data_IF_226887171441
#
_entry.id   IF_226887171441
#
_cell.length_a   1.000
_cell.length_b   1.000
_cell.length_c   1.000
_cell.angle_alpha   90.00
_cell.angle_beta   90.00
_cell.angle_gamma   90.00
#
_symmetry.space_group_name_H-M   'P 1'
#
loop_
_entity.id
_entity.type
_entity.pdbx_description
1 polymer ?
#
# COMPACT_ATOMS: atom_id res chain seq x y z
N UNK A 1 -16.23 1.56 -34.03
CA UNK A 1 -15.87 2.33 -35.41
C UNK A 1 -14.61 3.10 -34.41
N UNK A 2 -13.66 3.21 -35.30
CA UNK A 2 -12.38 3.66 -34.83
C UNK A 2 -12.50 5.26 -34.86
N UNK A 3 -12.55 5.93 -33.86
CA UNK A 3 -12.67 7.33 -33.08
C UNK A 3 -11.70 8.45 -33.85
N UNK A 4 -12.40 9.19 -35.42
CA UNK A 4 -12.07 9.99 -36.06
C UNK A 4 -11.37 10.76 -35.37
N UNK A 5 -9.60 11.08 -35.54
CA UNK A 5 -8.74 11.75 -34.85
C UNK A 5 -9.02 13.04 -35.30
N UNK A 6 -9.13 13.93 -34.02
CA UNK A 6 -9.96 15.08 -34.36
C UNK A 6 -8.40 15.59 -33.73
N UNK A 7 -8.11 16.67 -34.44
CA UNK A 7 -6.89 17.80 -33.97
C UNK A 7 -7.05 18.80 -32.64
N UNK A 8 -6.43 19.15 -31.50
CA UNK A 8 -6.35 19.65 -30.83
C UNK A 8 -6.39 21.43 -30.86
N UNK A 9 -6.45 21.83 -30.56
CA UNK A 9 -5.98 23.51 -30.67
C UNK A 9 -4.95 24.02 -30.08
N UNK A 10 -3.38 24.59 -30.44
CA UNK A 10 -2.72 25.20 -30.19
C UNK A 10 -2.82 25.24 -28.74
N UNK A 11 -3.89 26.12 -28.33
CA UNK A 11 -3.78 26.48 -26.70
C UNK A 11 -3.95 25.59 -25.89
N UNK A 12 -3.68 24.32 -26.24
CA UNK A 12 -3.52 22.80 -25.86
C UNK A 12 -2.53 22.34 -25.31
N UNK A 13 -1.16 23.08 -26.10
CA UNK A 13 0.18 22.83 -25.87
C UNK A 13 0.73 23.05 -24.76
N UNK A 14 0.27 23.76 -23.94
CA UNK A 14 0.87 23.69 -22.01
C UNK A 14 0.66 22.45 -21.41
N UNK A 15 -0.75 22.30 -21.38
CA UNK A 15 -1.20 20.90 -20.21
C UNK A 15 -1.25 19.69 -21.33
N UNK A 16 -0.78 19.95 -22.77
CA UNK A 16 -0.49 18.42 -23.08
C UNK A 16 1.09 17.95 -22.92
N UNK A 17 2.11 19.15 -22.75
CA UNK A 17 3.23 18.70 -22.21
C UNK A 17 3.36 18.62 -21.05
N UNK A 18 2.78 19.44 -20.19
CA UNK A 18 2.82 18.40 -18.75
C UNK A 18 2.18 17.53 -18.59
N UNK A 19 1.34 16.83 -19.20
CA UNK A 19 0.94 15.43 -19.37
C UNK A 19 1.69 14.55 -19.74
N UNK A 20 2.42 15.05 -20.71
CA UNK A 20 3.81 14.09 -21.41
C UNK A 20 4.11 13.84 -20.43
N UNK A 21 5.02 15.14 -19.74
CA UNK A 21 6.18 14.30 -18.56
C UNK A 21 5.69 13.77 -17.90
N UNK A 22 4.45 14.28 -16.91
CA UNK A 22 3.94 12.96 -16.02
C UNK A 22 3.41 11.75 -16.44
N UNK A 23 2.84 11.57 -17.60
CA UNK A 23 3.20 9.84 -18.47
C UNK A 23 4.61 9.11 -18.37
N UNK A 24 5.46 9.87 -19.06
CA UNK A 24 6.84 9.52 -19.05
C UNK A 24 7.33 9.26 -17.53
N UNK A 25 7.16 10.23 -16.62
CA UNK A 25 7.55 9.92 -15.44
C UNK A 25 7.27 8.53 -14.49
N UNK A 26 6.18 8.66 -14.62
CA UNK A 26 5.42 7.44 -14.22
C UNK A 26 5.79 6.28 -14.85
N UNK A 27 5.65 6.20 -15.93
CA UNK A 27 6.30 4.91 -17.11
C UNK A 27 7.85 4.56 -16.73
N UNK A 28 8.32 5.24 -16.17
CA UNK A 28 10.22 5.25 -15.94
C UNK A 28 9.90 4.83 -14.75
N UNK A 29 9.09 5.50 -13.59
CA UNK A 29 9.33 4.72 -12.33
C UNK A 29 8.64 3.40 -12.23
N UNK A 30 7.83 3.04 -12.75
CA UNK A 30 7.19 1.52 -12.97
C UNK A 30 8.14 0.69 -13.71
N UNK A 31 8.91 1.09 -14.81
CA UNK A 31 9.92 0.54 -15.26
C UNK A 31 11.09 -0.11 -14.44
N UNK A 32 11.62 1.05 -14.20
CA UNK A 32 12.57 1.09 -12.78
C UNK A 32 12.26 -0.08 -11.30
N UNK A 33 10.92 0.04 -11.11
CA UNK A 33 10.14 -1.20 -10.03
C UNK A 33 10.60 -2.43 -10.62
N UNK A 34 10.48 -2.82 -12.73
CA UNK A 34 9.87 -4.06 -13.28
C UNK A 34 11.23 -4.27 -13.25
N UNK A 35 12.44 -3.47 -13.59
CA UNK A 35 13.80 -4.06 -13.71
C UNK A 35 14.33 -4.76 -12.40
N UNK A 36 13.80 -4.31 -11.17
CA UNK A 36 14.08 -5.18 -10.18
C UNK A 36 13.84 -6.20 -9.37
N UNK A 37 12.56 -6.12 -10.49
CA UNK A 37 12.02 -8.06 -10.69
C UNK A 37 12.85 -8.67 -11.41
N UNK A 38 13.50 -8.60 -12.13
CA UNK A 38 13.98 -9.00 -13.37
C UNK A 38 14.50 -10.64 -13.18
N UNK A 39 15.76 -10.50 -11.74
CA UNK A 39 16.61 -11.30 -11.29
C UNK A 39 15.54 -12.55 -10.36
N UNK A 40 14.08 -11.40 -9.83
CA UNK A 40 13.15 -12.74 -9.09
C UNK A 40 11.71 -12.24 -9.86
N UNK A 41 11.08 -12.94 -10.80
CA UNK A 41 10.24 -12.54 -11.73
C UNK A 41 8.77 -13.14 -10.95
N UNK A 42 9.20 -14.15 -9.73
CA UNK A 42 8.21 -14.78 -8.94
C UNK A 42 8.11 -14.05 -8.06
N UNK A 43 8.67 -12.63 -7.59
CA UNK A 43 7.93 -11.74 -6.70
C UNK A 43 6.30 -10.87 -7.62
N UNK A 44 6.04 -11.20 -8.89
CA UNK A 44 4.85 -10.99 -9.31
C UNK A 44 3.65 -11.77 -9.72
N UNK A 45 2.42 -11.50 -9.63
CA UNK A 45 1.11 -12.26 -9.85
C UNK A 45 1.19 -12.27 -11.22
N UNK A 46 0.21 -13.24 -11.73
CA UNK A 46 -0.33 -13.38 -12.75
C UNK A 46 -0.92 -12.00 -12.97
N UNK A 47 -1.48 -11.57 -11.68
CA UNK A 47 -2.74 -10.52 -12.11
C UNK A 47 -2.01 -8.73 -12.65
N UNK A 48 -0.69 -8.80 -11.74
CA UNK A 48 -0.23 -7.77 -11.78
C UNK A 48 0.66 -8.00 -13.43
N UNK A 49 0.54 -9.27 -14.01
CA UNK A 49 1.64 -8.92 -15.50
C UNK A 49 0.62 -8.79 -16.39
N UNK A 50 -0.50 -9.87 -16.34
CA UNK A 50 -1.67 -9.02 -17.07
C UNK A 50 -2.18 -7.54 -17.48
N UNK A 51 -2.62 -6.78 -16.10
CA UNK A 51 -2.56 -5.72 -15.81
C UNK A 51 -1.52 -4.64 -16.59
N UNK A 52 -0.82 -5.00 -16.07
CA UNK A 52 0.71 -4.21 -16.80
C UNK A 52 0.75 -4.47 -18.84
N UNK A 53 0.54 -5.42 -18.93
CA UNK A 53 0.59 -5.79 -20.50
C UNK A 53 -0.48 -4.90 -21.45
N UNK A 54 -1.86 -4.82 -20.84
CA UNK A 54 -3.02 -4.25 -20.86
C UNK A 54 -2.54 -2.72 -21.05
N UNK A 55 -2.38 -2.57 -19.64
CA UNK A 55 -2.13 -0.84 -19.71
C UNK A 55 -0.64 -0.58 -20.69
N UNK A 56 0.37 -1.15 -20.90
CA UNK A 56 1.01 0.03 -21.63
C UNK A 56 1.34 -0.46 -23.24
N UNK A 57 0.26 -2.08 -23.51
CA UNK A 57 -0.01 -1.88 -25.14
C UNK A 57 -0.95 -0.94 -25.58
N UNK A 58 -1.69 -0.75 -24.78
CA UNK A 58 -3.33 0.18 -24.60
C UNK A 58 -2.35 2.01 -24.72
N UNK A 59 -1.40 1.80 -23.79
CA UNK A 59 -0.57 3.78 -24.05
C UNK A 59 -0.14 3.80 -25.03
N UNK A 60 0.76 2.68 -25.48
CA UNK A 60 1.44 2.69 -26.95
C UNK A 60 0.36 2.79 -27.74
N UNK A 61 -0.70 2.37 -28.35
CA UNK A 61 -1.79 2.87 -29.17
C UNK A 61 -1.89 4.29 -28.85
N UNK A 62 -2.16 5.12 -28.00
CA UNK A 62 -2.52 6.23 -27.53
C UNK A 62 -1.16 7.29 -28.06
N UNK A 63 -0.28 6.95 -27.61
CA UNK A 63 1.10 7.39 -28.12
C UNK A 63 1.53 8.09 -29.60
N UNK A 64 0.31 7.32 -30.31
CA UNK A 64 0.67 7.31 -32.22
C UNK A 64 -0.28 8.60 -32.01
N UNK A 65 -1.38 8.50 -31.44
CA UNK A 65 -2.34 9.54 -31.76
C UNK A 65 -1.39 11.02 -31.31
N UNK A 66 -1.00 10.87 -30.03
CA UNK A 66 0.10 12.12 -29.49
C UNK A 66 1.26 12.83 -30.42
N UNK A 67 1.67 11.63 -30.90
CA UNK A 67 2.76 12.08 -31.92
C UNK A 67 2.47 12.64 -33.15
N UNK A 68 1.59 12.59 -33.75
CA UNK A 68 0.25 12.60 -34.32
C UNK A 68 0.06 14.13 -34.54
N UNK A 69 -0.51 14.52 -33.19
CA UNK A 69 -1.01 15.75 -32.24
C UNK A 69 0.49 16.86 -32.56
N UNK A 70 1.85 16.50 -32.27
CA UNK A 70 2.62 17.20 -32.13
C UNK A 70 3.36 17.80 -33.82
N UNK A 71 2.79 16.55 -34.60
CA UNK A 71 2.73 17.09 -36.29
C UNK A 71 1.93 18.02 -36.94
N UNK A 72 0.80 17.81 -36.56
CA UNK A 72 0.05 18.68 -36.56
C UNK A 72 -0.07 20.36 -36.42
N UNK A 73 0.54 20.49 -34.94
CA UNK A 73 0.76 21.79 -34.35
C UNK A 73 2.25 22.25 -35.23
N UNK A 74 2.93 21.25 -35.25
CA UNK A 74 4.05 22.17 -36.05
C UNK A 74 3.88 22.68 -37.29
N UNK A 75 2.93 22.44 -37.70
CA UNK A 75 2.11 23.19 -39.22
C UNK A 75 1.83 24.60 -39.34
N UNK A 76 1.28 25.05 -37.77
CA UNK A 76 1.05 26.00 -37.04
C UNK A 76 1.76 27.14 -37.07
N UNK A 77 1.35 28.26 -37.05
CA UNK A 77 2.15 29.15 -36.35
C UNK A 77 2.37 29.53 -34.75
N UNK A 78 3.44 28.62 -34.34
CA UNK A 78 3.74 28.66 -33.19
C UNK A 78 4.80 29.57 -32.56
N UNK A 79 4.35 30.24 -31.14
CA UNK A 79 5.61 30.77 -30.39
C UNK A 79 6.57 29.90 -30.60
N UNK A 80 7.58 31.13 -30.18
CA UNK A 80 9.10 29.97 -29.58
C UNK A 80 9.23 29.25 -28.40
N UNK A 81 7.90 29.83 -27.68
CA UNK A 81 7.97 28.63 -26.36
C UNK A 81 6.92 27.65 -26.70
N UNK A 82 5.65 27.52 -27.65
CA UNK A 82 5.19 26.60 -28.23
C UNK A 82 5.75 25.68 -28.85
N UNK A 83 6.86 26.24 -29.53
CA UNK A 83 7.59 25.03 -30.81
C UNK A 83 8.62 24.74 -29.42
N UNK A 84 9.08 24.97 -28.58
CA UNK A 84 9.85 24.27 -27.32
C UNK A 84 9.01 23.09 -26.86
N UNK A 85 8.46 23.38 -26.36
CA UNK A 85 7.11 22.73 -25.64
C UNK A 85 6.65 21.47 -26.43
N UNK A 86 6.32 21.84 -27.92
CA UNK A 86 5.58 20.55 -28.47
C UNK A 86 7.21 20.00 -29.30
N UNK A 87 8.18 20.16 -29.27
CA UNK A 87 9.72 19.44 -29.29
C UNK A 87 9.78 18.53 -27.88
N UNK A 88 9.64 18.99 -26.97
CA UNK A 88 9.82 18.28 -25.40
C UNK A 88 8.45 17.22 -25.58
N UNK A 89 7.21 17.78 -25.86
CA UNK A 89 5.88 16.44 -26.09
C UNK A 89 6.57 15.52 -26.63
N UNK A 90 7.26 15.82 -27.82
CA UNK A 90 7.55 14.89 -29.09
C UNK A 90 8.46 13.81 -28.65
N UNK A 91 9.03 14.40 -27.94
CA UNK A 91 10.88 13.49 -27.43
C UNK A 91 10.07 13.01 -26.47
N UNK A 92 9.36 13.33 -25.28
CA UNK A 92 8.55 12.90 -23.57
C UNK A 92 7.91 11.62 -24.40
N UNK A 93 7.27 11.56 -25.65
CA UNK A 93 5.96 10.37 -25.89
C UNK A 93 7.00 9.44 -26.48
N UNK A 94 8.66 9.73 -27.63
CA UNK A 94 9.35 8.61 -27.83
C UNK A 94 10.18 7.97 -26.65
N UNK A 95 10.49 8.67 -25.47
CA UNK A 95 10.85 8.14 -24.27
C UNK A 95 9.72 7.21 -23.86
N UNK A 96 8.62 7.63 -23.85
CA UNK A 96 7.15 7.17 -23.15
C UNK A 96 7.52 5.52 -24.06
N UNK A 97 7.10 5.48 -25.09
CA UNK A 97 6.79 4.24 -25.73
C UNK A 97 8.13 3.45 -25.85
N UNK A 98 9.38 3.97 -25.50
CA UNK A 98 10.62 2.93 -25.56
C UNK A 98 10.17 2.39 -23.83
N UNK A 99 10.33 3.15 -22.38
CA UNK A 99 9.56 2.47 -21.35
C UNK A 99 9.04 1.83 -21.49
N UNK A 100 7.80 1.76 -22.09
CA UNK A 100 6.18 1.07 -22.32
C UNK A 100 6.94 -0.22 -23.40
N UNK A 101 7.76 -0.57 -24.12
CA UNK A 101 8.01 -1.30 -24.51
C UNK A 101 9.29 -2.22 -24.36
N UNK A 102 10.04 -1.75 -23.03
CA UNK A 102 10.56 -2.20 -22.33
C UNK A 102 10.16 -2.96 -21.09
N UNK A 103 9.01 -2.32 -20.48
CA UNK A 103 7.85 -2.88 -19.91
C UNK A 103 7.16 -3.99 -20.39
N UNK A 104 7.06 -4.00 -21.54
CA UNK A 104 6.32 -5.35 -22.08
C UNK A 104 6.79 -6.57 -22.27
N UNK A 105 8.54 -6.16 -22.51
CA UNK A 105 9.83 -6.89 -22.97
C UNK A 105 9.70 -7.71 -21.74
N UNK A 106 9.97 -7.22 -20.33
CA UNK A 106 9.89 -7.70 -19.14
C UNK A 106 8.77 -8.11 -18.94
N UNK A 107 7.47 -7.91 -18.53
CA UNK A 107 6.46 -9.00 -18.71
C UNK A 107 6.15 -9.93 -19.65
N UNK A 108 6.27 -10.14 -20.78
CA UNK A 108 6.62 -11.23 -21.87
C UNK A 108 7.96 -12.34 -21.30
N UNK A 109 8.69 -11.50 -20.43
CA UNK A 109 9.97 -12.46 -19.86
C UNK A 109 9.13 -13.19 -18.21
N UNK A 110 8.21 -12.54 -17.90
CA UNK A 110 7.77 -12.73 -16.58
C UNK A 110 6.13 -13.87 -16.39
N UNK A 111 5.43 -13.87 -17.86
CA UNK A 111 4.43 -14.18 -17.45
C UNK A 111 4.42 -15.65 -17.23
N UNK A 112 5.38 -16.89 -17.51
CA UNK A 112 5.57 -17.71 -17.33
C UNK A 112 6.36 -18.24 -15.99
N UNK A 113 6.97 -17.31 -15.45
CA UNK A 113 7.63 -17.15 -13.98
C UNK A 113 7.11 -16.39 -12.46
N UNK A 114 6.21 -16.02 -12.79
CA UNK A 114 5.03 -15.20 -11.97
C UNK A 114 4.75 -16.48 -10.76
N UNK A 115 4.19 -16.06 -9.17
CA UNK A 115 4.35 -16.97 -8.24
C UNK A 115 3.29 -17.77 -8.92
N UNK A 116 1.96 -17.68 -9.27
CA UNK A 116 1.14 -18.93 -9.68
C UNK A 116 1.38 -19.89 -10.59
N UNK A 117 2.29 -19.54 -11.22
CA UNK A 117 2.91 -20.20 -12.07
C UNK A 117 4.11 -21.22 -11.59
N UNK A 118 4.92 -20.90 -10.61
CA UNK A 118 5.48 -21.91 -9.96
C UNK A 118 5.13 -22.04 -8.58
N UNK A 119 4.07 -22.32 -7.76
CA UNK A 119 2.93 -22.46 -7.56
C UNK A 119 2.50 -23.41 -7.95
N UNK A 120 1.79 -23.78 -9.28
CA UNK A 120 1.14 -24.91 -10.04
C UNK A 120 2.66 -25.49 -10.28
N UNK A 121 3.54 -25.53 -10.32
CA UNK A 121 4.95 -26.85 -10.07
C UNK A 121 4.47 -28.02 -8.93
N UNK A 122 4.67 -29.11 -9.48
CA UNK A 122 5.03 -30.08 -8.14
C UNK A 122 6.90 -29.74 -7.53
N UNK A 123 6.65 -30.50 -6.56
CA UNK A 123 8.13 -30.20 -5.52
C UNK A 123 9.24 -31.17 -6.54
N UNK A 124 9.28 -31.63 -7.51
CA UNK A 124 10.01 -32.27 -8.31
C UNK A 124 10.32 -31.36 -9.15
N UNK A 125 9.56 -30.58 -9.75
CA UNK A 125 9.95 -29.79 -10.93
C UNK A 125 10.52 -28.62 -10.31
N UNK A 126 9.87 -28.31 -8.85
CA UNK A 126 10.65 -27.04 -8.12
C UNK A 126 12.12 -27.35 -7.94
N UNK A 127 12.57 -28.38 -7.17
CA UNK A 127 13.58 -28.90 -7.27
C UNK A 127 14.87 -29.02 -9.02
N UNK A 128 14.18 -29.30 -9.80
CA UNK A 128 15.01 -29.14 -11.03
C UNK A 128 15.16 -27.78 -11.51
N UNK A 129 13.92 -26.57 -11.41
CA UNK A 129 14.60 -25.42 -11.99
C UNK A 129 15.53 -24.84 -10.38
N UNK A 130 15.37 -25.09 -9.72
CA UNK A 130 16.67 -24.61 -7.88
C UNK A 130 17.97 -24.61 -8.87
N UNK A 131 18.28 -26.62 -9.02
CA UNK A 131 19.24 -26.63 -9.69
C UNK A 131 20.14 -26.29 -10.99
N UNK A 132 18.81 -25.99 -11.59
CA UNK A 132 19.39 -24.89 -13.02
C UNK A 132 19.59 -23.35 -13.15
N UNK A 133 19.19 -22.86 -11.84
CA UNK A 133 19.39 -22.19 -11.33
C UNK A 133 18.46 -21.12 -11.92
N UNK A 134 17.36 -21.25 -12.16
CA UNK A 134 16.02 -20.83 -13.00
C UNK A 134 15.65 -20.02 -11.46
N UNK A 135 15.71 -20.58 -10.44
CA UNK A 135 15.20 -19.88 -9.03
C UNK A 135 16.40 -19.90 -8.43
N UNK A 136 16.62 -18.72 -7.83
CA UNK A 136 17.97 -18.53 -7.23
C UNK A 136 17.80 -18.65 -5.56
N UNK A 137 18.73 -19.21 -4.77
CA UNK A 137 18.58 -18.88 -3.21
C UNK A 137 18.79 -17.51 -2.84
N UNK A 138 18.27 -16.97 -1.51
CA UNK A 138 18.25 -16.04 -1.27
C UNK A 138 19.47 -16.34 -0.86
N UNK A 139 20.92 -14.93 -1.18
CA UNK A 139 22.38 -14.81 -1.12
C UNK A 139 22.36 -14.32 0.36
N UNK A 140 23.16 -15.08 0.68
CA UNK A 140 23.35 -14.50 2.88
C UNK A 140 24.47 -13.34 2.64
N UNK A 141 24.54 -13.03 3.39
CA UNK A 141 25.15 -11.18 3.66
C UNK A 141 26.66 -11.97 4.41
N UNK A 142 27.85 -11.67 4.25
CA UNK A 142 29.12 -12.07 4.88
C UNK A 142 28.94 -11.00 6.47
N UNK A 143 29.06 -12.08 7.21
CA UNK A 143 29.71 -11.40 9.00
C UNK A 143 30.00 -10.29 9.28
N UNK A 144 29.50 -9.62 10.15
CA UNK A 144 30.12 -8.79 11.21
C UNK A 144 29.80 -8.70 12.34
N UNK A 145 30.91 -8.78 13.18
CA UNK A 145 31.43 -8.89 14.21
C UNK A 145 30.37 -8.47 15.37
N UNK A 146 30.02 -9.75 16.56
CA UNK A 146 29.36 -9.83 17.71
C UNK A 146 29.91 -8.79 18.82
N UNK A 147 29.16 -7.73 19.42
CA UNK A 147 29.75 -7.14 20.73
C UNK A 147 27.87 -7.65 21.62
N UNK A 148 28.26 -8.38 22.49
CA UNK A 148 27.29 -9.01 23.44
C UNK A 148 27.10 -7.78 24.60
N UNK A 149 25.86 -7.51 24.86
CA UNK A 149 25.36 -7.09 25.83
C UNK A 149 24.22 -7.57 26.48
N UNK A 150 24.53 -8.46 27.93
CA UNK A 150 23.48 -9.07 28.32
C UNK A 150 22.07 -8.55 28.67
N UNK A 151 20.86 -8.94 28.03
CA UNK A 151 19.77 -8.79 28.35
C UNK A 151 18.76 -9.77 29.07
N UNK A 152 18.03 -9.04 29.79
CA UNK A 152 17.16 -10.08 30.96
C UNK A 152 16.37 -10.32 30.16
N UNK A 153 15.31 -11.16 29.86
CA UNK A 153 14.28 -12.27 29.37
C UNK A 153 12.76 -11.26 29.08
N UNK A 154 12.34 -11.23 27.85
CA UNK A 154 11.23 -11.94 27.70
C UNK A 154 11.48 -10.91 26.36
N UNK A 155 11.74 -10.91 25.34
CA UNK A 155 11.66 -10.45 23.93
C UNK A 155 12.12 -11.00 23.00
N UNK A 156 11.38 -11.51 21.95
CA UNK A 156 11.56 -13.14 20.47
C UNK A 156 12.98 -12.70 20.66
N UNK A 157 13.55 -14.19 20.86
CA UNK A 157 15.18 -14.64 19.56
C UNK A 157 13.97 -15.36 18.70
N UNK A 158 15.18 -14.27 17.53
CA UNK A 158 14.65 -14.62 16.26
C UNK A 158 15.59 -16.54 15.99
N UNK A 159 15.68 -16.62 14.86
CA UNK A 159 16.31 -17.71 14.07
C UNK A 159 15.90 -19.03 14.11
N UNK A 160 14.79 -19.45 13.22
CA UNK A 160 14.54 -21.18 13.33
C UNK A 160 13.31 -21.32 12.56
N UNK A 161 12.81 -22.71 12.15
CA UNK A 161 11.34 -23.31 11.10
C UNK A 161 10.58 -22.56 12.38
N UNK A 162 10.31 -22.00 13.33
CA UNK A 162 8.82 -21.61 13.93
C UNK A 162 9.00 -20.08 13.55
N UNK A 163 9.72 -19.28 13.11
CA UNK A 163 9.39 -18.09 12.48
C UNK A 163 8.60 -18.29 10.65
N UNK A 164 9.29 -18.91 9.74
CA UNK A 164 9.17 -19.76 8.93
C UNK A 164 7.13 -20.30 9.14
N UNK A 165 6.83 -21.47 10.05
CA UNK A 165 5.79 -21.71 10.89
C UNK A 165 4.62 -20.45 11.06
N UNK A 166 5.10 -19.41 12.21
CA UNK A 166 4.51 -18.19 12.53
C UNK A 166 4.46 -17.26 11.07
N UNK A 167 5.15 -17.21 10.28
CA UNK A 167 5.05 -15.96 8.98
C UNK A 167 3.78 -16.86 7.80
N UNK A 168 3.98 -18.68 7.81
CA UNK A 168 2.52 -19.21 6.92
C UNK A 168 1.44 -19.02 7.61
N UNK A 169 1.27 -18.48 9.29
CA UNK A 169 -0.18 -18.38 10.10
C UNK A 169 -0.66 -17.09 9.71
N UNK A 170 0.42 -15.58 9.57
CA UNK A 170 0.27 -14.24 9.18
C UNK A 170 -0.12 -14.77 7.87
N UNK A 171 0.35 -15.15 6.87
CA UNK A 171 -0.35 -15.29 5.52
C UNK A 171 -1.17 -14.87 4.97
N UNK A 172 -1.83 -16.46 5.90
CA UNK A 172 -3.01 -16.98 6.03
C UNK A 172 -4.30 -15.95 6.85
N UNK A 173 -4.22 -15.43 7.99
CA UNK A 173 -4.56 -14.31 8.54
C UNK A 173 -5.12 -13.35 7.77
N UNK A 174 -4.08 -12.68 7.53
CA UNK A 174 -3.78 -11.34 6.31
C UNK A 174 -4.88 -11.59 4.87
N UNK A 175 -5.09 -13.00 4.56
CA UNK A 175 -5.61 -13.12 3.15
C UNK A 175 -6.83 -13.19 3.90
N UNK A 176 -7.74 -13.59 4.87
CA UNK A 176 -9.09 -14.21 5.25
C UNK A 176 -9.02 -12.69 5.47
N UNK A 177 -8.45 -11.82 6.68
CA UNK A 177 -8.64 -10.41 7.07
C UNK A 177 -9.00 -9.37 6.29
N UNK A 178 -8.26 -9.42 4.71
CA UNK A 178 -8.54 -8.79 3.61
C UNK A 178 -9.73 -8.51 3.20
N UNK A 179 -10.21 -10.41 2.82
CA UNK A 179 -11.62 -10.36 2.39
C UNK A 179 -12.60 -10.17 3.77
N UNK A 180 -12.37 -9.98 4.84
CA UNK A 180 -13.74 -9.88 6.01
C UNK A 180 -13.48 -8.55 6.07
N UNK A 181 -12.91 -7.63 5.74
CA UNK A 181 -12.93 -5.98 5.59
C UNK A 181 -13.88 -5.79 4.83
N UNK A 182 -13.49 -6.05 3.83
CA UNK A 182 -14.45 -5.77 2.27
C UNK A 182 -15.67 -6.83 3.10
N UNK A 183 -16.17 -7.61 3.62
CA UNK A 183 -17.29 -7.84 3.54
C UNK A 183 -18.11 -6.96 5.20
N UNK A 184 -17.60 -6.96 5.89
CA UNK A 184 -17.83 -6.26 7.05
C UNK A 184 -18.24 -4.94 6.65
N UNK A 185 -17.61 -4.04 5.89
CA UNK A 185 -17.94 -2.75 5.06
C UNK A 185 -19.28 -2.46 4.03
N UNK A 186 -19.12 -4.22 3.25
CA UNK A 186 -20.91 -4.14 2.60
C UNK A 186 -21.73 -4.39 3.55
N UNK A 187 -21.31 -4.47 4.70
CA UNK A 187 -22.75 -4.25 5.92
C UNK A 187 -22.88 -2.97 6.14
N UNK A 188 -22.08 -1.99 6.00
CA UNK A 188 -22.32 -0.32 6.63
C UNK A 188 -23.27 0.23 5.71
N UNK A 189 -24.07 0.63 6.02
CA UNK A 189 -25.39 1.39 5.04
C UNK A 189 -24.59 2.89 4.71
N UNK A 190 -25.14 3.60 3.77
CA UNK A 190 -24.47 4.59 3.12
C UNK A 190 -24.47 5.73 4.22
N UNK A 191 -25.32 5.81 4.87
CA UNK A 191 -25.74 6.78 6.09
C UNK A 191 -24.74 6.72 6.84
N UNK A 192 -24.28 5.43 7.60
CA UNK A 192 -22.57 4.98 8.38
C UNK A 192 -21.57 5.38 7.60
N UNK A 193 -21.44 4.95 6.60
CA UNK A 193 -20.28 5.30 5.70
C UNK A 193 -20.11 6.62 5.30
N UNK A 194 -21.10 7.70 4.87
CA UNK A 194 -21.39 9.27 5.16
C UNK A 194 -21.18 9.83 6.16
N UNK A 195 -21.34 9.18 7.44
CA UNK A 195 -21.19 9.87 8.88
C UNK A 195 -19.83 10.25 9.14
N UNK A 196 -19.05 9.04 8.88
CA UNK A 196 -17.87 8.09 8.75
C UNK A 196 -16.99 9.21 7.91
N UNK A 197 -17.36 9.20 6.76
CA UNK A 197 -16.59 10.23 5.66
C UNK A 197 -16.35 11.39 6.55
N UNK A 198 -17.63 12.13 6.87
CA UNK A 198 -17.99 13.36 6.95
C UNK A 198 -17.04 13.89 8.14
N UNK A 199 -16.65 13.22 9.12
CA UNK A 199 -15.63 13.21 10.54
C UNK A 199 -14.06 13.07 9.81
N UNK A 200 -14.10 12.26 8.82
CA UNK A 200 -12.28 12.35 7.90
C UNK A 200 -12.33 13.74 7.01
N UNK A 201 -13.61 14.38 6.95
CA UNK A 201 -13.17 15.26 6.00
C UNK A 201 -13.21 15.18 4.15
N UNK A 202 -13.81 13.85 3.82
CA UNK A 202 -13.95 13.38 2.85
C UNK A 202 -14.39 12.86 1.91
N UNK A 203 -16.38 13.22 2.86
CA UNK A 203 -17.47 13.90 2.25
C UNK A 203 -17.34 14.95 1.03
N UNK A 204 -18.48 14.58 0.02
CA UNK A 204 -18.97 16.16 -0.74
C UNK A 204 -19.96 15.62 -1.05
N UNK A 205 -20.64 17.24 -0.42
CA UNK A 205 -22.18 17.43 -0.93
C UNK A 205 -22.25 18.16 -1.71
N UNK A 206 -22.81 17.26 -3.05
CA UNK A 206 -23.16 17.47 -4.35
C UNK A 206 -24.73 17.65 -5.21
N UNK A 207 -25.23 17.28 -6.30
CA UNK A 207 -25.96 16.17 -6.73
C UNK A 207 -26.46 15.31 -6.41
N UNK A 208 -25.49 14.82 -6.09
CA UNK A 208 -25.29 13.25 -5.24
C UNK A 208 -24.44 13.46 -3.97
N UNK A 209 -24.30 12.64 -3.26
CA UNK A 209 -23.54 12.26 -2.01
C UNK A 209 -22.53 11.34 -2.31
N UNK A 210 -21.32 11.56 -2.37
CA UNK A 210 -20.23 10.67 -2.52
C UNK A 210 -18.58 10.47 -1.52
N UNK A 211 -18.30 10.02 -1.42
CA UNK A 211 -16.99 10.04 -0.60
C UNK A 211 -15.50 10.22 -1.77
N UNK A 212 -14.97 10.90 -1.50
CA UNK A 212 -13.58 11.42 -1.94
C UNK A 212 -12.22 10.03 -1.45
N UNK A 213 -12.41 9.22 -2.50
CA UNK A 213 -10.97 8.25 -2.38
C UNK A 213 -10.44 8.00 -3.72
N UNK A 214 -9.16 8.05 -3.48
CA UNK A 214 -8.20 8.17 -4.31
C UNK A 214 -7.98 6.54 -4.76
N UNK A 215 -7.01 5.90 -4.03
CA UNK A 215 -6.30 4.96 -4.42
C UNK A 215 -7.24 3.54 -2.96
N UNK A 216 -6.90 2.68 -2.54
CA UNK A 216 -7.05 1.46 -1.69
C UNK A 216 -6.41 1.71 -0.63
N UNK A 217 -5.54 2.46 -0.04
CA UNK A 217 -4.99 3.00 0.62
C UNK A 217 -5.97 3.14 1.37
N UNK A 218 -6.62 4.54 1.11
CA UNK A 218 -7.47 5.60 1.17
C UNK A 218 -8.65 4.63 1.59
N UNK A 219 -9.29 3.90 0.78
CA UNK A 219 -10.07 3.54 1.02
C UNK A 219 -9.98 2.13 2.04
N UNK A 220 -9.10 1.42 2.50
CA UNK A 220 -8.80 1.06 3.67
C UNK A 220 -8.65 1.70 4.97
N UNK A 221 -8.49 2.85 5.07
CA UNK A 221 -8.27 3.60 6.18
C UNK A 221 -9.79 4.08 6.41
N UNK A 222 -10.64 4.64 5.12
CA UNK A 222 -12.13 5.16 5.78
C UNK A 222 -12.75 4.04 6.17
N UNK A 223 -12.60 2.59 5.87
CA UNK A 223 -13.13 1.19 6.05
C UNK A 223 -12.92 0.73 7.47
N UNK A 224 -11.22 1.15 7.96
CA UNK A 224 -11.27 0.57 9.06
C UNK A 224 -11.55 1.83 10.12
N UNK A 225 -11.25 3.06 9.71
CA UNK A 225 -12.01 3.82 10.45
C UNK A 225 -13.71 3.62 11.07
N UNK A 226 -14.70 3.24 9.54
CA UNK A 226 -15.66 3.52 9.92
C UNK A 226 -15.91 2.19 10.42
N UNK A 227 -15.28 1.07 10.87
CA UNK A 227 -15.72 -0.29 11.23
C UNK A 227 -15.13 -0.17 13.24
N UNK A 228 -13.97 0.60 12.93
CA UNK A 228 -13.20 0.48 14.03
C UNK A 228 -13.60 1.71 15.22
N UNK A 229 -13.35 2.76 14.54
CA UNK A 229 -13.42 4.14 15.52
C UNK A 229 -14.69 4.67 15.79
N UNK A 230 -15.53 4.85 14.08
CA UNK A 230 -16.82 5.13 14.10
C UNK A 230 -17.85 4.73 15.17
N UNK A 231 -17.99 5.32 16.20
CA UNK A 231 -19.10 4.34 17.12
C UNK A 231 -21.05 5.17 17.18
N UNK A 232 -21.61 4.57 17.54
CA UNK A 232 -23.05 4.81 16.87
C UNK A 232 -23.59 4.63 18.84
N UNK A 233 -24.10 5.45 19.34
CA UNK A 233 -24.24 5.97 21.10
C UNK A 233 -23.01 5.52 21.31
N UNK A 234 -21.94 5.38 21.24
CA UNK A 234 -20.87 4.74 22.17
C UNK A 234 -20.09 3.86 21.89
N UNK A 235 -20.98 3.06 20.56
CA UNK A 235 -20.61 1.48 20.35
C UNK A 235 -20.09 1.47 19.07
N UNK A 236 -18.85 1.16 19.12
CA UNK A 236 -18.04 1.17 17.34
C UNK A 236 -19.03 -0.20 17.06
N UNK A 237 -18.83 0.57 15.30
CA UNK A 237 -20.07 0.28 13.93
C UNK A 237 -19.63 -1.76 14.00
N UNK A 238 -18.19 -2.52 14.37
CA UNK A 238 -17.82 -3.31 14.19
C UNK A 238 -18.45 -4.69 14.74
N UNK A 239 -18.55 -3.97 16.54
CA UNK A 239 -19.15 -4.50 17.46
C UNK A 239 -20.56 -5.08 17.17
N UNK A 240 -21.64 -3.92 17.02
CA UNK A 240 -23.01 -3.66 16.42
C UNK A 240 -22.83 -4.79 15.40
N UNK A 241 -21.89 -4.91 13.99
CA UNK A 241 -22.26 -5.52 12.96
C UNK A 241 -21.73 -7.19 13.64
N UNK A 242 -20.87 -6.97 14.70
CA UNK A 242 -20.44 -8.19 15.45
C UNK A 242 -21.32 -9.12 15.91
N UNK A 243 -22.05 -8.09 17.09
CA UNK A 243 -23.14 -9.01 17.86
C UNK A 243 -24.20 -9.44 17.40
N UNK A 244 -24.43 -8.62 15.95
CA UNK A 244 -25.74 -9.33 14.66
C UNK A 244 -25.56 -9.82 14.18
N UNK A 245 -24.29 -9.93 14.00
CA UNK A 245 -24.51 -11.49 12.52
C UNK A 245 -23.39 -12.82 13.13
N UNK A 246 -22.77 -12.55 14.51
CA UNK A 246 -22.27 -13.78 15.47
C UNK A 246 -22.45 -14.55 14.37
N UNK A 247 -23.48 -15.64 14.25
CA UNK A 247 -23.85 -17.04 13.67
C UNK A 247 -23.37 -16.79 12.47
N UNK A 248 -23.21 -16.47 11.81
CA UNK A 248 -22.49 -16.51 9.90
C UNK A 248 -21.20 -16.33 9.85
N UNK A 249 -20.64 -15.84 10.67
CA UNK A 249 -19.07 -15.67 10.55
C UNK A 249 -18.29 -16.82 10.96
N UNK A 250 -17.64 -17.53 10.14
CA UNK A 250 -16.18 -19.07 10.19
C UNK A 250 -16.02 -18.33 11.13
N UNK A 251 -15.28 -20.06 11.62
CA UNK A 251 -14.53 -19.57 13.29
C UNK A 251 -13.68 -18.89 13.24
N UNK A 252 -12.44 -18.57 11.82
CA UNK A 252 -11.44 -17.93 11.83
C UNK A 252 -11.76 -16.64 11.92
N UNK A 253 -12.92 -16.15 11.29
CA UNK A 253 -13.03 -14.59 10.58
C UNK A 253 -13.56 -14.64 12.36
N UNK A 254 -14.50 -14.99 13.03
CA UNK A 254 -14.82 -14.74 14.53
C UNK A 254 -13.64 -14.36 15.37
N UNK A 255 -12.70 -14.88 15.15
CA UNK A 255 -11.06 -14.88 16.00
C UNK A 255 -10.60 -13.91 15.72
N UNK A 256 -10.78 -12.93 14.20
CA UNK A 256 -10.27 -11.99 13.71
C UNK A 256 -10.75 -10.89 13.88
N UNK A 257 -12.22 -11.09 14.37
CA UNK A 257 -13.13 -9.91 14.74
C UNK A 257 -13.08 -9.60 16.03
N UNK A 258 -12.85 -11.08 17.12
CA UNK A 258 -12.41 -10.66 18.34
C UNK A 258 -11.22 -10.03 18.42
N UNK A 259 -10.24 -10.26 17.52
CA UNK A 259 -8.95 -9.61 17.97
C UNK A 259 -8.92 -7.59 17.30
N UNK A 260 -9.73 -7.85 16.57
CA UNK A 260 -9.77 -6.54 15.87
C UNK A 260 -10.68 -5.54 16.57
N UNK A 261 -11.28 -5.88 17.70
CA UNK A 261 -12.30 -5.32 18.34
C UNK A 261 -11.34 -5.48 20.16
N UNK A 262 -10.72 -5.94 20.25
CA UNK A 262 -9.40 -5.78 21.45
C UNK A 262 -8.46 -5.08 20.96
N UNK A 263 -7.89 -4.53 19.32
CA UNK A 263 -7.22 -3.65 19.06
C UNK A 263 -6.64 -2.88 19.79
N UNK A 264 -5.40 -2.29 19.14
CA UNK A 264 -5.34 -0.77 19.21
C UNK A 264 -4.03 -0.15 18.55
N UNK A 265 -4.55 1.32 18.38
CA UNK A 265 -3.83 2.00 17.23
C UNK A 265 -2.67 2.59 18.30
N UNK A 266 -1.24 2.66 17.42
CA UNK A 266 -0.02 3.02 17.45
C UNK A 266 0.77 3.97 16.18
N UNK A 267 1.68 4.00 16.53
CA UNK A 267 2.63 4.64 15.70
C UNK A 267 4.66 3.63 16.18
N UNK A 268 4.57 2.50 15.47
CA UNK A 268 5.42 1.85 15.54
C UNK A 268 6.69 2.67 15.01
N UNK A 269 8.46 2.52 14.68
CA UNK A 269 9.48 3.19 14.60
C UNK A 269 10.10 1.65 14.28
N UNK A 270 10.46 1.40 12.12
CA UNK A 270 10.75 0.64 12.42
C UNK A 270 12.45 0.50 12.80
N UNK A 271 12.93 -0.41 13.29
CA UNK A 271 14.22 -0.63 14.08
C UNK A 271 14.83 -1.88 13.04
N UNK A 272 14.54 -2.53 12.44
CA UNK A 272 15.22 -3.52 11.99
C UNK A 272 14.19 -4.47 11.22
N UNK A 273 14.76 -5.62 10.10
CA UNK A 273 14.31 -6.05 9.48
C UNK A 273 14.64 -7.41 9.51
N UNK A 274 13.78 -8.40 9.83
CA UNK A 274 14.28 -9.74 9.82
C UNK A 274 13.91 -10.76 8.43
N UNK A 275 14.39 -11.98 8.62
CA UNK A 275 13.83 -12.96 7.51
C UNK A 275 12.34 -13.44 8.01
N UNK A 276 11.69 -13.30 6.63
CA UNK A 276 10.18 -14.11 6.37
C UNK A 276 9.46 -13.01 7.18
N UNK A 277 9.51 -12.04 6.59
CA UNK A 277 8.19 -11.00 6.57
C UNK A 277 8.38 -10.51 8.24
N UNK A 278 9.18 -10.70 8.61
CA UNK A 278 9.11 -10.29 10.46
C UNK A 278 9.73 -9.09 10.24
N UNK A 279 9.46 -7.57 11.16
CA UNK A 279 10.37 -6.93 11.44
C UNK A 279 10.18 -6.20 12.76
N UNK A 280 11.10 -5.69 13.29
CA UNK A 280 11.77 -5.42 14.34
C UNK A 280 10.90 -3.84 14.58
N UNK A 281 10.29 -3.24 15.66
CA UNK A 281 9.41 -2.19 15.85
C UNK A 281 9.60 -1.91 17.15
N UNK A 282 9.54 -0.31 17.37
CA UNK A 282 9.58 -0.11 18.04
C UNK A 282 7.96 0.96 18.90
N UNK A 283 7.30 0.62 19.46
CA UNK A 283 6.02 1.03 19.84
C UNK A 283 6.52 2.79 20.42
N UNK A 284 5.72 3.48 20.14
CA UNK A 284 5.70 4.91 20.61
C UNK A 284 4.88 5.02 21.62
N UNK A 285 3.83 4.12 21.69
CA UNK A 285 3.09 4.51 23.17
C UNK A 285 3.41 3.65 24.11
N UNK A 286 3.97 2.40 24.73
CA UNK A 286 4.46 1.77 25.63
C UNK A 286 5.93 1.72 25.33
N UNK A 287 6.40 2.35 24.20
CA UNK A 287 7.98 2.26 23.97
C UNK A 287 8.72 0.73 24.33
N UNK A 288 8.08 -0.15 23.83
CA UNK A 288 8.04 -1.32 24.08
C UNK A 288 8.86 -2.11 22.47
N UNK A 289 9.72 -2.63 22.90
CA UNK A 289 10.20 -3.33 21.10
C UNK A 289 9.30 -4.40 21.14
N UNK A 290 8.64 -4.63 19.42
CA UNK A 290 8.21 -5.90 18.82
C UNK A 290 8.83 -6.60 17.74
N UNK A 291 7.85 -7.32 17.62
CA UNK A 291 8.31 -8.75 16.47
C UNK A 291 6.73 -8.21 15.81
N UNK A 292 6.79 -7.51 14.42
CA UNK A 292 5.47 -7.21 14.08
C UNK A 292 5.60 -8.19 12.47
N UNK A 293 4.82 -8.99 12.04
CA UNK A 293 4.78 -9.88 11.03
C UNK A 293 4.41 -8.63 10.00
N UNK A 294 4.80 -7.55 9.11
CA UNK A 294 3.93 -7.24 7.96
C UNK A 294 4.69 -7.56 6.82
N UNK A 295 4.44 -7.94 5.50
CA UNK A 295 5.66 -8.82 4.34
C UNK A 295 5.55 -7.08 3.40
N UNK A 296 4.62 -6.74 3.58
CA UNK A 296 4.83 -5.14 2.37
C UNK A 296 5.29 -4.56 3.18
N UNK A 297 5.66 -3.99 4.42
CA UNK A 297 6.35 -3.81 5.31
C UNK A 297 8.05 -3.93 5.50
N UNK A 298 8.42 -5.41 5.35
CA UNK A 298 9.53 -6.06 5.44
C UNK A 298 10.73 -5.80 4.33
N UNK A 299 9.33 -6.13 2.77
CA UNK A 299 9.73 -5.92 1.74
C UNK A 299 10.70 -4.77 1.55
N UNK A 300 10.25 -3.54 1.61
CA UNK A 300 10.35 -1.85 1.52
C UNK A 300 11.09 -1.41 2.34
N UNK A 301 12.37 -2.35 3.19
CA UNK A 301 13.17 -2.61 3.99
C UNK A 301 13.64 -1.17 4.59
N UNK A 302 12.78 -0.35 4.75
CA UNK A 302 12.58 0.57 5.50
C UNK A 302 13.07 1.37 6.64
N UNK A 303 14.04 0.33 7.09
CA UNK A 303 14.42 1.11 8.65
C UNK A 303 15.03 2.61 8.92
N UNK A 304 14.24 3.04 9.99
CA UNK A 304 14.19 4.06 10.87
C UNK A 304 12.84 5.30 10.22
N UNK A 305 11.90 4.46 9.15
CA UNK A 305 11.17 5.12 8.83
C UNK A 305 9.64 4.45 9.93
N UNK A 306 8.38 4.79 9.93
CA UNK A 306 8.07 4.68 10.71
C UNK A 306 6.21 4.37 10.21
N UNK A 307 5.51 3.43 10.95
CA UNK A 307 4.53 2.84 10.19
C UNK A 307 2.61 3.46 11.41
N UNK A 308 2.05 3.57 10.60
CA UNK A 308 0.93 4.27 11.68
C UNK A 308 0.24 2.90 11.42
N UNK A 309 -0.45 2.51 12.00
CA UNK A 309 -1.42 0.93 12.21
C UNK A 309 -2.53 1.04 13.01
N UNK A 310 -3.30 -0.10 13.05
CA UNK A 310 -3.99 -0.92 14.19
C UNK A 310 -3.58 -1.75 14.48
N UNK A 311 -3.05 -2.55 15.59
CA UNK A 311 -2.32 -3.62 16.59
C UNK A 311 -3.54 -4.68 16.83
N UNK A 312 -2.95 -6.06 15.77
CA UNK A 312 -3.62 -7.12 16.37
C UNK A 312 -2.19 -7.88 16.88
N UNK A 313 -3.23 -8.14 17.96
CA UNK A 313 -2.33 -9.37 18.86
C UNK A 313 -3.15 -10.62 18.33
N UNK A 314 -2.03 -11.46 18.09
CA UNK A 314 -2.44 -13.12 17.19
C UNK A 314 -1.67 -13.82 18.31
N UNK A 315 -1.02 -13.54 19.61
CA UNK A 315 -0.05 -13.96 20.66
C UNK A 315 0.21 -14.52 20.79
N UNK A 316 1.09 -15.56 19.61
CA UNK A 316 2.68 -15.83 19.21
C UNK A 316 3.45 -14.08 18.71
N UNK A 317 2.53 -13.35 17.77
CA UNK A 317 3.01 -12.50 17.07
C UNK A 317 1.97 -11.63 17.05
N UNK A 318 2.34 -10.21 16.47
CA UNK A 318 1.76 -9.34 16.48
C UNK A 318 1.51 -8.81 14.59
N UNK A 319 -0.02 -8.59 13.83
CA UNK A 319 0.11 -8.22 12.46
C UNK A 319 -0.52 -6.63 12.52
N UNK A 320 -0.21 -6.16 11.33
CA UNK A 320 -1.12 -4.81 11.64
C UNK A 320 -2.59 -5.02 10.91
N UNK A 321 -3.13 -3.93 11.11
CA UNK A 321 -5.29 -4.02 10.65
C UNK A 321 -4.61 -3.64 8.87
N UNK A 322 -5.64 -3.56 8.55
CA UNK A 322 -5.71 -2.60 6.99
C UNK A 322 -5.80 -1.59 6.48
N UNK A 323 -5.74 -0.27 7.60
CA UNK A 323 -5.77 0.96 7.65
C UNK A 323 -4.22 1.39 7.68
N UNK A 324 -3.20 0.21 7.13
CA UNK A 324 -1.87 0.55 7.74
C UNK A 324 -1.00 2.23 6.71
N UNK A 325 -0.58 2.55 7.26
CA UNK A 325 0.35 4.29 6.57
C UNK A 325 2.59 4.11 6.80
N UNK A 326 3.23 3.44 6.50
CA UNK A 326 4.49 3.82 6.15
C UNK A 326 4.34 5.45 5.98
N UNK A 327 5.33 5.99 6.66
CA UNK A 327 5.47 7.63 6.40
C UNK A 327 7.31 8.10 7.39
N UNK A 328 7.87 8.90 6.64
CA UNK A 328 9.36 9.21 7.08
C UNK A 328 9.09 10.86 7.83
N UNK A 329 9.73 11.07 8.41
CA UNK A 329 9.48 12.11 9.63
C UNK A 329 10.87 13.44 9.35
N UNK A 330 11.11 12.62 7.53
CA UNK A 330 12.30 13.90 6.65
C UNK A 330 10.75 14.80 6.33
N UNK A 331 10.06 14.73 5.79
CA UNK A 331 9.02 15.16 5.11
C UNK A 331 8.19 16.06 6.14
N UNK A 332 7.78 17.15 5.98
CA UNK A 332 6.75 17.96 6.69
C UNK A 332 5.80 16.99 7.15
N UNK A 333 4.62 16.24 6.14
CA UNK A 333 3.82 15.12 6.34
C UNK A 333 3.84 14.22 7.83
N UNK A 334 4.96 14.02 7.92
CA UNK A 334 5.35 12.73 8.46
C UNK A 334 5.11 13.29 10.08
N UNK A 335 6.30 14.93 9.85
CA UNK A 335 6.42 15.23 10.97
C UNK A 335 4.94 15.58 11.77
N UNK A 336 3.81 16.05 11.17
CA UNK A 336 2.75 16.30 11.75
C UNK A 336 2.36 15.31 12.22
N UNK A 337 2.10 14.33 11.32
CA UNK A 337 1.22 12.72 11.88
C UNK A 337 1.80 12.83 13.52
N UNK A 338 3.47 12.51 13.84
CA UNK A 338 4.04 12.29 14.91
C UNK A 338 3.98 13.52 15.63
N UNK A 339 3.30 15.16 15.39
CA UNK A 339 2.88 15.91 16.31
C UNK A 339 1.63 15.38 17.08
N UNK A 340 0.62 15.25 15.92
CA UNK A 340 -0.95 15.01 16.44
C UNK A 340 -0.79 13.63 17.49
N UNK A 341 -0.14 13.20 17.13
CA UNK A 341 0.17 11.42 18.01
C UNK A 341 0.90 11.64 19.29
N UNK A 342 1.59 12.78 19.20
CA UNK A 342 2.20 13.14 20.56
C UNK A 342 1.84 13.87 21.58
N UNK A 343 0.48 14.90 21.08
CA UNK A 343 -0.17 15.60 21.61
C UNK A 343 -1.85 14.38 22.09
N UNK A 344 -1.70 13.42 21.51
CA UNK A 344 -2.34 12.12 22.20
C UNK A 344 -2.03 11.71 22.99
N UNK A 345 -0.57 11.50 23.26
CA UNK A 345 0.00 10.69 24.20
C UNK A 345 0.01 11.21 25.24
N UNK A 346 0.52 13.14 25.47
CA UNK A 346 0.52 13.58 26.47
C UNK A 346 -1.17 13.90 27.14
N UNK A 347 -2.16 13.51 26.57
CA UNK A 347 -3.30 13.50 26.72
C UNK A 347 -3.47 12.32 28.09
N UNK A 348 -3.05 11.22 27.33
CA UNK A 348 -3.35 10.41 28.22
C UNK A 348 -2.44 9.73 29.86
N UNK A 349 -3.28 9.71 30.68
CA UNK A 349 -2.63 9.67 32.25
C UNK A 349 -2.30 8.14 32.54
N UNK A 350 -2.77 7.07 31.67
CA UNK A 350 -2.69 5.77 32.19
C UNK A 350 -2.88 5.26 30.84
N UNK A 351 -1.84 4.92 29.39
CA UNK A 351 -1.88 3.80 28.33
C UNK A 351 -2.56 2.79 28.74
N UNK A 352 -3.24 2.06 29.46
CA UNK A 352 -3.69 1.02 30.01
C UNK A 352 -5.34 1.16 30.55
N UNK A 353 -5.37 2.37 30.39
CA UNK A 353 -6.57 2.50 30.62
C UNK A 353 -7.33 3.85 29.24
N UNK A 354 -6.93 3.51 28.47
CA UNK A 354 -7.07 5.15 27.47
C UNK A 354 -8.77 5.01 27.09
N UNK A 355 -9.89 6.15 27.29
CA UNK A 355 -10.71 5.83 26.95
C UNK A 355 -11.17 6.63 25.54
N UNK A 356 -11.95 4.86 24.71
CA UNK A 356 -12.42 4.93 23.46
C UNK A 356 -12.25 6.31 22.42
N UNK A 357 -12.57 7.72 22.97
CA UNK A 357 -13.68 8.30 22.40
C UNK A 357 -12.11 9.32 21.89
N UNK A 358 -10.67 9.10 23.22
CA UNK A 358 -9.34 9.56 22.45
C UNK A 358 -8.95 9.46 21.84
N UNK A 359 -8.93 7.63 21.48
CA UNK A 359 -8.67 6.99 20.50
C UNK A 359 -8.93 7.11 19.14
N UNK A 360 -10.76 7.22 19.52
CA UNK A 360 -11.20 7.39 18.07
C UNK A 360 -10.87 9.34 17.69
N UNK A 361 -10.58 10.19 18.56
CA UNK A 361 -10.22 11.47 18.09
C UNK A 361 -9.01 11.24 17.21
N UNK A 362 -8.10 10.68 18.00
CA UNK A 362 -6.46 10.65 17.48
C UNK A 362 -6.26 10.30 16.29
N UNK A 363 -7.65 8.81 15.86
CA UNK A 363 -7.24 8.55 15.01
C UNK A 363 -7.87 9.29 13.55
N UNK A 364 -9.01 9.86 14.41
CA UNK A 364 -9.64 10.76 13.13
C UNK A 364 -8.76 11.76 12.37
N UNK A 365 -8.11 12.38 13.50
CA UNK A 365 -7.20 13.93 13.43
C UNK A 365 -6.04 13.23 12.39
N UNK A 366 -5.47 12.50 12.70
CA UNK A 366 -4.70 11.67 11.93
C UNK A 366 -4.90 11.67 10.24
N UNK A 367 -6.08 10.26 10.55
CA UNK A 367 -6.73 10.53 9.27
C UNK A 367 -7.16 11.68 8.21
N UNK A 368 -7.88 12.41 8.63
CA UNK A 368 -8.16 13.92 8.38
C UNK A 368 -6.90 14.16 7.96
N UNK A 369 -5.74 14.41 8.32
CA UNK A 369 -4.89 15.20 7.73
C UNK A 369 -3.96 14.60 7.23
N UNK A 370 -3.78 13.39 6.51
CA UNK A 370 -3.28 12.09 5.73
C UNK A 370 -4.31 12.47 4.11
N UNK A 371 -5.66 12.30 4.20
CA UNK A 371 -6.52 12.81 3.53
C UNK A 371 -6.47 14.07 2.64
N UNK A 372 -6.29 15.05 3.66
CA UNK A 372 -6.16 16.88 3.32
C UNK A 372 -5.18 16.81 2.35
N UNK A 373 -3.70 16.22 3.29
CA UNK A 373 -2.20 17.18 2.90
C UNK A 373 -1.98 16.24 1.06
N UNK A 374 -2.30 14.96 0.95
CA UNK A 374 -2.61 13.96 -0.20
C UNK A 374 -0.63 13.97 0.63
N UNK A 375 -0.38 13.49 2.07
CA UNK A 375 0.92 13.60 2.58
C UNK A 375 1.76 12.75 2.18
N UNK A 376 1.48 11.13 1.55
CA UNK A 376 2.13 10.03 1.23
C UNK A 376 1.56 9.63 0.02
N UNK A 377 1.45 10.11 -1.43
CA UNK A 377 1.57 10.38 -2.51
C UNK A 377 2.91 10.37 -3.54
#
# INVERSE_FOLDING_TARGET
>A
MPKSFIPQPISMIPMIYDLSKTMLESSQENLENFEEAQDRPHVLDDAIVERSVKLYTEQNKDIIHFINQCKEWKKENLTPKQEEQVTACESNYKELRKSNQRILFLMDHYKDRTIEKILQKDDIEMAFDFLMGNISPLSEGKDLKKKEVKENKRTARPHGEKDASLFKEYKENRKVLGKLITNLFSEVTDSQAFSAAKILGIYEAGFEESIRIRNDAEMSMHAEHCLLYFSIKGTPLLQLIFEEKRPTFKPQERKLIEVLLKSHFTIFKIEDIYKNGAIKVSDLMTSEERVLFDKTMNEQQSIGNYILCTVLDMGDYIMTGSGTLPFSIEYSGGQEVLKIFSEYLKSIDDITKIPPKETEKCVSDIFRYCFETKAFG
#
